data_IF_643144149472
#
_entry.id   IF_643144149472
#
_cell.length_a   1.000
_cell.length_b   1.000
_cell.length_c   1.000
_cell.angle_alpha   90.00
_cell.angle_beta   90.00
_cell.angle_gamma   90.00
#
_symmetry.space_group_name_H-M   'P 1'
#
loop_
_entity.id
_entity.type
_entity.pdbx_description
1 polymer ?
#
# COMPACT_ATOMS: atom_id res chain seq x y z
N UNK A 1 19.33 2.41 -0.77
CA UNK A 1 18.82 3.35 -0.24
C UNK A 1 17.82 3.96 -0.51
N UNK A 2 16.19 3.67 -0.12
CA UNK A 2 15.65 4.49 -0.77
C UNK A 2 14.93 6.29 0.44
N UNK A 3 15.07 7.02 -0.73
CA UNK A 3 14.77 8.39 0.04
C UNK A 3 13.16 8.66 -0.51
N UNK A 4 12.83 9.99 0.96
CA UNK A 4 11.24 10.22 0.40
C UNK A 4 11.55 12.13 0.58
N UNK A 5 10.90 12.78 0.78
CA UNK A 5 10.29 14.32 0.91
C UNK A 5 9.35 14.40 2.04
N UNK A 6 9.44 15.11 2.48
CA UNK A 6 8.50 15.89 3.55
C UNK A 6 7.46 17.07 2.68
N UNK A 7 6.31 16.38 2.88
CA UNK A 7 5.40 17.87 2.07
C UNK A 7 5.65 19.19 2.61
N UNK A 8 4.75 20.24 1.92
CA UNK A 8 4.16 21.73 2.76
C UNK A 8 3.09 21.09 3.40
N UNK A 9 2.16 20.02 3.29
CA UNK A 9 0.94 19.17 4.33
C UNK A 9 1.72 19.01 5.72
N UNK A 10 3.09 18.59 5.59
CA UNK A 10 4.33 17.94 6.61
C UNK A 10 4.00 16.40 6.53
N UNK A 11 3.39 15.36 5.44
CA UNK A 11 3.76 14.18 5.27
C UNK A 11 5.01 14.01 4.97
N UNK A 12 5.30 13.13 5.77
CA UNK A 12 6.67 12.20 5.47
C UNK A 12 6.14 11.20 3.72
N UNK A 13 6.62 11.54 2.51
CA UNK A 13 6.45 10.98 1.60
C UNK A 13 7.28 9.93 0.88
N UNK A 14 7.15 8.84 -0.20
CA UNK A 14 8.42 8.23 -0.54
C UNK A 14 7.54 7.71 -1.57
N UNK A 15 8.43 7.80 -2.80
CA UNK A 15 8.05 7.17 -4.11
C UNK A 15 8.10 5.62 -3.81
N UNK A 16 6.77 4.62 -4.64
CA UNK A 16 7.14 3.15 -4.79
C UNK A 16 6.51 2.86 -6.16
N UNK A 17 7.70 1.92 -6.69
CA UNK A 17 6.89 1.55 -8.03
C UNK A 17 6.26 0.23 -7.47
N UNK A 18 4.85 -0.32 -7.94
CA UNK A 18 4.24 -1.39 -7.38
C UNK A 18 4.01 -2.18 -8.76
N UNK A 19 3.87 -3.52 -8.88
CA UNK A 19 4.11 -4.45 -10.25
C UNK A 19 2.28 -5.37 -9.61
N UNK A 20 2.05 -5.02 -10.54
CA UNK A 20 0.16 -5.72 -10.78
C UNK A 20 0.32 -7.38 -11.19
N UNK A 21 -0.42 -7.84 -11.78
CA UNK A 21 -0.50 -8.95 -12.56
C UNK A 21 -0.26 -8.48 -13.74
N UNK A 22 0.32 -9.81 -14.63
CA UNK A 22 0.43 -9.57 -16.33
C UNK A 22 1.84 -8.59 -16.52
N UNK A 23 2.39 -8.03 -15.53
CA UNK A 23 3.25 -7.12 -15.96
C UNK A 23 2.95 -5.41 -15.99
N UNK A 24 1.57 -5.26 -15.53
CA UNK A 24 1.23 -3.90 -15.54
C UNK A 24 2.36 -3.26 -13.93
N UNK A 25 2.14 -1.74 -14.31
CA UNK A 25 3.26 -1.12 -12.82
C UNK A 25 2.45 0.08 -12.57
N UNK A 26 2.38 0.37 -11.61
CA UNK A 26 2.23 1.78 -11.06
C UNK A 26 3.21 2.16 -10.20
N UNK A 27 3.11 3.95 -10.55
CA UNK A 27 4.14 4.55 -9.81
C UNK A 27 2.87 5.40 -8.26
N UNK A 28 3.61 5.10 -7.43
CA UNK A 28 2.20 6.04 -6.38
C UNK A 28 3.24 6.71 -5.20
N UNK A 29 2.87 7.79 -4.69
CA UNK A 29 3.32 8.53 -3.53
C UNK A 29 2.67 7.90 -2.35
N UNK A 30 3.45 7.43 -1.49
CA UNK A 30 3.14 6.75 -0.18
C UNK A 30 3.01 7.44 0.68
N UNK A 31 2.50 8.16 1.97
CA UNK A 31 2.69 8.10 3.31
C UNK A 31 3.39 7.10 3.83
N UNK A 32 4.56 7.79 4.69
CA UNK A 32 5.14 7.21 5.96
C UNK A 32 3.85 7.26 6.99
N UNK A 33 3.19 6.06 7.51
CA UNK A 33 3.31 6.63 8.58
C UNK A 33 3.33 5.51 9.61
N UNK A 34 3.99 6.10 11.08
CA UNK A 34 4.50 5.34 12.03
C UNK A 34 3.48 4.94 12.84
N UNK A 35 2.48 5.33 12.98
CA UNK A 35 0.93 5.08 13.93
C UNK A 35 0.65 4.13 13.59
N UNK A 36 0.50 3.74 12.15
CA UNK A 36 0.15 2.28 11.34
C UNK A 36 0.79 1.12 11.86
N UNK A 37 0.46 -0.53 12.09
CA UNK A 37 1.03 -1.56 12.15
C UNK A 37 0.26 -1.85 11.13
N UNK A 38 -0.33 -1.85 10.26
CA UNK A 38 -1.12 -2.81 9.33
C UNK A 38 -0.10 -2.67 7.84
N UNK A 39 -0.88 -2.60 6.69
CA UNK A 39 0.09 -3.12 5.42
C UNK A 39 -0.61 -2.22 4.79
N UNK A 40 0.49 -1.99 3.65
CA UNK A 40 0.36 -0.79 2.63
C UNK A 40 -1.36 -0.34 1.86
N UNK A 41 -1.80 0.43 1.99
CA UNK A 41 -3.33 0.57 2.05
C UNK A 41 -3.53 1.52 0.54
N UNK A 42 -4.20 0.99 -0.35
CA UNK A 42 -4.49 1.52 -1.30
C UNK A 42 -5.73 2.06 -1.81
N UNK A 43 -5.90 3.17 -2.20
CA UNK A 43 -7.44 2.88 -3.07
C UNK A 43 -8.00 1.64 -3.63
N UNK A 44 -9.39 1.59 -3.61
CA UNK A 44 -10.05 0.33 -4.62
C UNK A 44 -9.32 0.58 -6.34
N UNK A 45 -9.58 1.34 -6.82
CA UNK A 45 -9.25 2.04 -7.94
C UNK A 45 -7.64 1.71 -8.20
N UNK A 46 -6.76 1.83 -7.70
CA UNK A 46 -5.66 1.53 -7.48
C UNK A 46 -5.34 -0.12 -7.79
N UNK A 47 -5.82 -0.50 -6.65
CA UNK A 47 -5.79 -2.25 -6.89
C UNK A 47 -6.56 -2.71 -8.16
N UNK A 48 -7.57 -2.30 -8.93
CA UNK A 48 -8.36 -2.71 -10.23
C UNK A 48 -7.20 -2.55 -11.09
N UNK A 49 -6.53 -1.11 -11.29
CA UNK A 49 -5.39 -0.20 -12.11
C UNK A 49 -4.03 -1.75 -12.00
N UNK A 50 -4.21 -2.41 -10.98
CA UNK A 50 -3.10 -3.21 -10.84
C UNK A 50 -3.75 -4.74 -11.12
N UNK A 51 -4.77 -4.56 -11.00
CA UNK A 51 -5.38 -6.33 -11.87
C UNK A 51 -5.04 -6.70 -10.16
N UNK A 52 -5.28 -7.03 -9.27
CA UNK A 52 -4.76 -7.78 -8.21
C UNK A 52 -6.23 -8.40 -7.47
N UNK A 53 -5.98 -9.69 -7.73
CA UNK A 53 -6.89 -10.67 -7.19
C UNK A 53 -7.20 -10.62 -5.56
N UNK A 54 -8.32 -10.60 -4.88
CA UNK A 54 -8.88 -10.73 -3.66
C UNK A 54 -7.96 -11.72 -3.35
N UNK A 55 -7.93 -11.75 -1.70
CA UNK A 55 -6.91 -12.95 -1.02
C UNK A 55 -8.12 -12.98 0.26
N UNK A 56 -8.98 -12.22 0.16
CA UNK A 56 -9.52 -13.06 1.58
C UNK A 56 -9.91 -11.34 2.07
N UNK A 57 -10.17 -11.83 3.33
CA UNK A 57 -10.64 -10.16 4.71
C UNK A 57 -9.89 -10.12 5.87
N UNK A 58 -9.61 -9.24 6.74
CA UNK A 58 -9.14 -8.89 7.88
C UNK A 58 -9.90 -7.89 8.17
N UNK A 59 -9.93 -8.44 9.75
CA UNK A 59 -10.74 -7.61 10.53
C UNK A 59 -9.91 -6.58 11.38
N UNK A 60 -10.20 -5.43 11.31
CA UNK A 60 -8.94 -4.50 12.11
C UNK A 60 -9.39 -3.42 12.80
N UNK A 61 -9.01 -3.20 13.92
CA UNK A 61 -9.23 -1.96 14.91
C UNK A 61 -8.97 -0.71 14.10
N UNK A 62 -10.19 -0.08 13.94
CA UNK A 62 -9.40 1.51 13.90
C UNK A 62 -8.76 2.35 15.21
N UNK A 63 -8.29 3.64 14.99
CA UNK A 63 -8.67 4.73 16.08
C UNK A 63 -9.53 5.17 16.87
N UNK A 64 -10.69 5.08 16.08
CA UNK A 64 -11.63 5.34 17.35
C UNK A 64 -12.23 4.18 18.03
N UNK A 65 -11.66 3.26 18.35
CA UNK A 65 -11.70 1.69 18.71
C UNK A 65 -13.14 1.05 17.97
N UNK A 66 -13.39 0.98 17.27
CA UNK A 66 -14.66 0.31 16.13
C UNK A 66 -13.34 -0.55 14.91
N UNK A 67 -14.03 -1.54 14.91
CA UNK A 67 -13.46 -2.60 13.95
C UNK A 67 -14.63 -2.51 12.79
N UNK A 68 -13.16 -2.81 11.65
CA UNK A 68 -13.86 -2.70 10.03
C UNK A 68 -13.47 -4.05 9.34
N UNK A 69 -14.20 -4.67 8.68
CA UNK A 69 -13.72 -5.71 7.56
C UNK A 69 -12.78 -5.43 6.06
N UNK A 70 -11.49 -5.18 6.15
CA UNK A 70 -11.02 -4.56 4.97
C UNK A 70 -10.66 -5.92 3.94
N UNK A 71 -10.60 -5.55 2.46
CA UNK A 71 -9.96 -6.39 1.55
C UNK A 71 -8.92 -6.81 1.78
N UNK A 72 -8.22 -8.36 1.61
CA UNK A 72 -6.86 -8.26 1.85
C UNK A 72 -6.47 -8.73 0.47
N UNK A 73 -5.28 -8.21 -0.32
CA UNK A 73 -4.85 -8.24 -1.41
C UNK A 73 -3.31 -8.64 -1.38
N UNK A 74 -2.44 -8.83 -2.30
CA UNK A 74 -0.56 -8.70 -2.42
C UNK A 74 -0.04 -8.28 -3.75
N UNK A 75 0.71 -7.42 -3.42
CA UNK A 75 1.41 -7.14 -4.84
C UNK A 75 2.66 -7.49 -4.71
N UNK A 76 3.82 -6.72 -5.49
CA UNK A 76 5.02 -6.47 -5.45
C UNK A 76 5.63 -4.91 -5.15
N UNK A 77 6.60 -4.53 -4.20
CA UNK A 77 7.10 -3.16 -3.96
C UNK A 77 8.41 -3.42 -4.97
N UNK A 78 9.03 -2.53 -5.66
CA UNK A 78 10.23 -2.44 -5.90
C UNK A 78 11.17 -1.90 -4.98
N UNK A 79 11.27 -2.18 -3.75
CA UNK A 79 12.06 -1.63 -2.45
C UNK A 79 13.56 -1.60 -3.02
N UNK A 80 14.19 -0.13 -2.86
CA UNK A 80 15.52 0.24 -3.22
C UNK A 80 15.99 -0.71 -4.45
N UNK A 81 15.32 -0.83 -5.51
CA UNK A 81 15.67 -1.69 -6.80
C UNK A 81 15.67 -3.32 -6.60
N UNK A 82 15.12 -3.72 -5.21
CA UNK A 82 14.98 -5.26 -4.70
C UNK A 82 13.55 -5.31 -4.86
N UNK A 83 12.64 -6.21 -5.69
CA UNK A 83 10.98 -6.71 -5.45
C UNK A 83 10.82 -7.95 -4.23
N UNK A 84 9.73 -6.75 -3.66
CA UNK A 84 9.34 -7.32 -2.26
C UNK A 84 7.85 -7.49 -2.40
N UNK A 85 7.56 -8.77 -2.09
CA UNK A 85 5.87 -9.27 -2.19
C UNK A 85 5.79 -8.86 -0.93
N UNK A 86 4.46 -7.44 -0.60
CA UNK A 86 3.38 -6.96 0.39
C UNK A 86 2.61 -7.23 0.58
N UNK A 87 1.64 -7.63 1.54
CA UNK A 87 -0.03 -6.98 1.54
C UNK A 87 -0.10 -6.28 1.70
N UNK A 88 -1.74 -6.28 0.39
CA UNK A 88 -2.05 -4.63 0.58
C UNK A 88 -3.49 -4.87 1.37
N UNK A 89 -4.06 -3.66 1.69
CA UNK A 89 -5.20 -3.43 2.16
C UNK A 89 -6.11 -2.57 1.73
N UNK A 90 -7.54 -2.81 1.40
CA UNK A 90 -8.91 -1.78 0.30
C UNK A 90 -9.97 -1.66 2.16
#
# INVERSE_FOLDING_TARGET
MISGQVTPAREAVTRLLLRGTAGREEEIQAVIDTGFNGALTLPPALVAALGLPPRGHRQVALADGSHVLLSAYRTIVIWDGTPRAVAVRV
#
